data_IF_458052116895
#
_entry.id   IF_458052116895
#
_cell.length_a   1.000
_cell.length_b   1.000
_cell.length_c   1.000
_cell.angle_alpha   90.00
_cell.angle_beta   90.00
_cell.angle_gamma   90.00
#
_symmetry.space_group_name_H-M   'P 1'
#
loop_
_entity.id
_entity.type
_entity.pdbx_description
1 polymer ?
#
# COMPACT_ATOMS: atom_id res chain seq x y z
N UNK A 1 -36.70 -4.73 -33.43
CA UNK A 1 -37.14 -3.93 -32.96
C UNK A 1 -36.34 -2.66 -32.01
N UNK A 2 -35.57 -3.52 -31.42
CA UNK A 2 -34.37 -2.51 -30.57
C UNK A 2 -33.68 -1.63 -31.22
N UNK A 3 -32.85 -2.14 -32.73
CA UNK A 3 -32.21 -1.53 -33.34
C UNK A 3 -32.66 -0.47 -33.96
N UNK A 4 -34.29 -0.42 -34.72
CA UNK A 4 -34.89 0.88 -35.06
C UNK A 4 -35.12 1.94 -33.87
N UNK A 5 -35.14 1.62 -32.63
CA UNK A 5 -35.13 2.26 -31.51
C UNK A 5 -33.80 3.40 -31.44
N UNK A 6 -33.00 2.46 -31.27
CA UNK A 6 -31.30 2.40 -31.55
C UNK A 6 -30.76 3.66 -32.79
N UNK A 7 -31.70 3.78 -33.60
CA UNK A 7 -31.27 4.44 -34.98
C UNK A 7 -31.74 5.84 -35.00
N UNK A 8 -33.30 5.76 -34.79
CA UNK A 8 -33.95 6.89 -34.40
C UNK A 8 -33.02 7.70 -33.79
N UNK A 9 -33.07 7.44 -32.12
CA UNK A 9 -32.30 7.76 -31.05
C UNK A 9 -30.98 8.68 -31.38
N UNK A 10 -30.18 7.60 -32.00
CA UNK A 10 -28.97 8.09 -33.01
C UNK A 10 -29.36 9.32 -33.99
N UNK A 11 -30.04 9.23 -34.61
CA UNK A 11 -30.59 10.37 -35.51
C UNK A 11 -30.84 11.19 -35.49
N UNK A 12 -31.44 11.12 -34.17
CA UNK A 12 -32.42 12.69 -33.36
C UNK A 12 -31.22 13.14 -32.30
N UNK A 13 -30.22 12.67 -31.58
CA UNK A 13 -29.31 13.41 -31.30
C UNK A 13 -28.35 13.42 -32.05
N UNK A 14 -27.80 12.93 -33.53
CA UNK A 14 -26.86 13.36 -34.30
C UNK A 14 -27.58 14.90 -35.01
N UNK A 15 -29.01 15.17 -35.19
CA UNK A 15 -29.71 16.18 -35.69
C UNK A 15 -29.42 17.29 -34.40
N UNK A 16 -29.63 17.04 -32.93
CA UNK A 16 -29.81 18.06 -32.22
C UNK A 16 -27.93 18.40 -32.12
N UNK A 17 -27.04 17.67 -32.02
CA UNK A 17 -25.74 18.09 -32.04
C UNK A 17 -25.14 18.76 -32.97
N UNK A 18 -25.66 18.60 -34.42
CA UNK A 18 -25.45 19.17 -35.96
C UNK A 18 -26.02 20.69 -35.78
N UNK A 19 -27.02 20.82 -34.94
CA UNK A 19 -28.05 21.98 -35.07
C UNK A 19 -26.89 23.17 -34.50
N UNK A 20 -26.63 24.20 -35.17
CA UNK A 20 -26.08 25.56 -34.78
C UNK A 20 -26.17 25.75 -33.76
N UNK A 21 -27.84 25.75 -33.36
CA UNK A 21 -28.34 25.99 -32.09
C UNK A 21 -27.60 25.51 -30.51
N UNK A 22 -27.49 23.90 -30.89
CA UNK A 22 -26.99 23.35 -30.13
C UNK A 22 -25.63 23.48 -29.89
N UNK A 23 -24.80 23.35 -30.73
CA UNK A 23 -23.50 24.14 -31.12
C UNK A 23 -22.91 25.30 -30.12
N UNK A 24 -23.98 26.52 -30.00
CA UNK A 24 -23.74 27.70 -29.60
C UNK A 24 -23.93 27.28 -28.18
N UNK A 25 -24.94 26.78 -27.76
CA UNK A 25 -25.49 26.94 -26.43
C UNK A 25 -24.13 25.66 -25.40
N UNK A 26 -23.83 24.75 -26.27
CA UNK A 26 -22.91 23.83 -26.11
C UNK A 26 -21.58 24.31 -25.88
N UNK A 27 -21.27 25.60 -26.50
CA UNK A 27 -20.17 26.73 -26.52
C UNK A 27 -20.17 27.15 -25.36
N UNK A 28 -21.68 27.62 -25.02
CA UNK A 28 -21.75 28.92 -24.05
C UNK A 28 -21.14 28.78 -22.92
N UNK A 29 -20.24 29.83 -22.25
CA UNK A 29 -19.57 30.14 -21.35
C UNK A 29 -20.29 29.99 -20.12
N UNK A 30 -21.73 30.37 -20.12
CA UNK A 30 -23.15 30.51 -18.94
C UNK A 30 -22.99 28.88 -18.68
N UNK A 31 -23.24 27.65 -19.78
CA UNK A 31 -23.84 26.43 -19.58
C UNK A 31 -22.79 25.52 -19.05
N UNK A 32 -21.24 25.86 -19.38
CA UNK A 32 -19.63 25.38 -18.99
C UNK A 32 -19.99 25.66 -17.32
N UNK A 33 -20.30 26.83 -17.04
CA UNK A 33 -20.15 27.76 -15.55
C UNK A 33 -21.35 27.06 -14.83
N UNK A 34 -22.49 26.78 -15.25
CA UNK A 34 -23.57 26.27 -14.72
C UNK A 34 -23.63 24.92 -14.64
N UNK A 35 -22.39 24.18 -15.45
CA UNK A 35 -22.24 22.40 -14.93
C UNK A 35 -21.12 22.62 -14.27
N UNK A 36 -20.22 23.30 -14.30
CA UNK A 36 -19.14 23.57 -13.29
C UNK A 36 -19.59 23.01 -11.74
N UNK A 37 -20.61 24.74 -11.44
CA UNK A 37 -21.09 25.28 -10.08
C UNK A 37 -22.02 23.84 -10.00
N UNK A 38 -22.84 23.07 -10.64
CA UNK A 38 -23.90 21.86 -10.34
C UNK A 38 -22.63 20.86 -10.34
N UNK A 39 -21.90 20.25 -10.75
CA UNK A 39 -20.82 19.54 -10.24
C UNK A 39 -20.49 19.97 -8.55
N UNK A 40 -19.58 20.89 -8.37
CA UNK A 40 -19.18 21.75 -7.22
C UNK A 40 -20.39 21.64 -5.82
N UNK A 41 -21.53 21.65 -6.04
CA UNK A 41 -22.39 21.80 -5.57
C UNK A 41 -23.09 20.37 -5.46
N UNK A 42 -22.79 18.97 -6.26
CA UNK A 42 -23.29 18.06 -6.19
C UNK A 42 -21.81 17.52 -5.06
N UNK A 43 -20.98 17.73 -5.66
CA UNK A 43 -19.73 17.07 -4.33
C UNK A 43 -20.04 17.50 -2.95
N UNK A 44 -20.37 19.15 -2.88
CA UNK A 44 -20.38 19.63 -1.48
C UNK A 44 -21.71 19.25 -0.97
N UNK A 45 -22.86 18.80 -1.52
CA UNK A 45 -24.21 17.85 -1.22
C UNK A 45 -23.75 16.39 -0.51
N UNK A 46 -22.83 15.62 -1.77
CA UNK A 46 -22.48 14.41 -0.98
C UNK A 46 -22.04 14.41 0.15
N UNK A 47 -20.76 15.53 0.27
CA UNK A 47 -20.29 15.14 1.53
C UNK A 47 -20.69 16.17 2.37
N UNK A 48 -21.95 16.85 2.58
CA UNK A 48 -22.82 16.99 3.73
C UNK A 48 -23.90 15.88 4.11
N UNK A 49 -23.82 15.22 3.44
CA UNK A 49 -24.86 14.02 3.30
C UNK A 49 -24.12 12.84 4.09
N UNK A 50 -22.99 12.52 3.50
CA UNK A 50 -22.18 11.45 3.99
C UNK A 50 -21.64 11.90 5.50
N UNK A 51 -21.46 13.24 6.04
CA UNK A 51 -21.12 13.41 7.23
C UNK A 51 -22.32 13.28 7.96
N UNK A 52 -23.25 13.90 7.92
CA UNK A 52 -24.27 13.44 8.36
C UNK A 52 -25.02 12.39 8.80
N UNK A 53 -24.76 11.43 7.43
CA UNK A 53 -24.94 9.90 7.58
C UNK A 53 -24.38 9.49 8.84
N UNK A 54 -22.73 9.72 8.45
CA UNK A 54 -21.97 9.45 9.27
C UNK A 54 -22.34 9.80 10.92
N UNK A 55 -22.38 10.76 11.95
CA UNK A 55 -22.79 11.04 12.67
C UNK A 55 -23.88 10.51 12.96
N UNK A 56 -25.14 10.55 12.71
CA UNK A 56 -26.41 9.72 12.70
C UNK A 56 -26.01 7.71 13.13
N UNK A 57 -25.45 7.40 11.62
CA UNK A 57 -24.18 6.02 12.03
C UNK A 57 -23.81 6.15 13.54
N UNK A 58 -22.69 6.76 13.90
CA UNK A 58 -22.23 6.89 15.39
C UNK A 58 -22.68 6.99 16.17
N UNK A 59 -23.48 7.85 16.04
CA UNK A 59 -24.71 8.31 17.53
C UNK A 59 -25.61 6.72 17.91
N UNK A 60 -25.82 5.79 16.37
CA UNK A 60 -26.82 4.44 16.64
C UNK A 60 -25.62 3.25 16.89
N UNK A 61 -24.36 3.89 16.81
CA UNK A 61 -23.40 2.41 17.19
C UNK A 61 -23.48 1.25 15.65
N UNK A 62 -24.05 1.75 14.16
CA UNK A 62 -23.88 1.02 13.28
C UNK A 62 -22.51 1.45 12.36
N UNK A 63 -21.90 0.39 11.58
CA UNK A 63 -20.87 0.75 10.97
C UNK A 63 -21.20 0.99 9.82
N UNK A 64 -20.06 2.06 9.21
CA UNK A 64 -20.83 2.56 7.92
C UNK A 64 -20.05 1.73 6.82
N UNK A 65 -20.48 1.57 5.61
CA UNK A 65 -19.57 1.44 4.63
C UNK A 65 -18.24 2.16 4.22
N UNK A 66 -17.96 3.07 4.67
CA UNK A 66 -17.23 3.85 4.71
C UNK A 66 -15.77 3.28 5.78
N UNK A 67 -15.89 2.92 6.65
CA UNK A 67 -15.73 2.15 7.97
C UNK A 67 -15.15 0.60 7.46
N UNK A 68 -16.16 -0.01 7.00
CA UNK A 68 -15.27 -1.10 6.22
C UNK A 68 -14.66 -0.86 5.30
N UNK A 69 -14.49 -0.16 4.63
CA UNK A 69 -13.38 0.38 3.40
C UNK A 69 -12.24 0.77 3.93
N UNK A 70 -12.33 1.58 5.39
CA UNK A 70 -10.93 2.03 5.46
C UNK A 70 -10.23 0.60 6.43
N UNK A 71 -10.85 -0.34 7.31
CA UNK A 71 -10.74 -1.52 7.80
C UNK A 71 -9.48 -2.23 6.95
N UNK A 72 -10.53 -2.73 5.94
CA UNK A 72 -10.27 -3.25 4.26
C UNK A 72 -8.65 -2.88 4.28
N UNK A 73 -8.67 -1.83 3.92
CA UNK A 73 -7.33 -0.96 3.71
C UNK A 73 -6.36 -1.50 4.81
N UNK A 74 -6.49 -0.55 5.82
CA UNK A 74 -5.36 -1.36 7.18
C UNK A 74 -5.04 -2.72 7.59
N UNK A 75 -6.19 -3.67 6.70
CA UNK A 75 -5.58 -4.96 6.75
C UNK A 75 -4.70 -5.53 5.95
N UNK A 76 -4.62 -4.81 4.48
CA UNK A 76 -3.77 -4.95 3.63
C UNK A 76 -2.75 -4.55 3.84
N UNK A 77 -2.66 -3.51 4.20
CA UNK A 77 -0.90 -2.32 4.46
C UNK A 77 -0.59 -2.96 5.66
N UNK A 78 -1.41 -3.64 7.03
CA UNK A 78 -0.43 -4.76 7.75
C UNK A 78 -0.17 -6.04 6.83
N UNK A 79 -1.04 -6.75 6.75
CA UNK A 79 -0.47 -7.86 5.54
C UNK A 79 0.52 -7.36 4.97
N UNK A 80 0.74 -6.65 4.27
CA UNK A 80 2.05 -6.25 3.40
C UNK A 80 3.42 -5.81 3.97
N UNK A 81 3.00 -5.37 5.51
CA UNK A 81 3.88 -5.27 6.61
C UNK A 81 4.37 -6.33 6.77
N UNK A 82 3.41 -7.39 7.32
CA UNK A 82 3.67 -8.32 7.87
C UNK A 82 5.01 -9.50 7.12
N UNK A 83 4.53 -9.71 5.98
CA UNK A 83 5.61 -10.50 4.58
C UNK A 83 6.89 -9.67 4.23
N UNK A 84 7.02 -7.86 4.23
CA UNK A 84 7.95 -7.83 4.71
C UNK A 84 8.98 -7.97 5.74
N UNK A 85 8.68 -7.86 6.54
CA UNK A 85 8.89 -8.80 8.03
C UNK A 85 9.39 -9.87 7.93
N UNK A 86 8.67 -10.72 7.31
CA UNK A 86 8.79 -11.81 7.30
C UNK A 86 9.98 -12.28 5.89
N UNK A 87 10.00 -11.51 5.08
CA UNK A 87 10.91 -11.50 4.42
C UNK A 87 12.63 -11.23 4.86
N UNK A 88 12.26 -9.95 5.98
CA UNK A 88 13.61 -9.40 6.14
C UNK A 88 14.31 -10.57 7.53
N UNK A 89 13.26 -11.05 7.72
CA UNK A 89 13.51 -12.46 8.81
C UNK A 89 14.08 -13.72 8.14
N UNK A 90 13.52 -13.46 7.18
CA UNK A 90 14.25 -15.07 6.40
C UNK A 90 15.70 -14.56 6.05
N UNK A 91 15.81 -13.40 5.34
CA UNK A 91 17.27 -12.96 5.11
C UNK A 91 18.36 -12.75 6.34
N UNK A 92 17.85 -12.16 6.92
CA UNK A 92 18.47 -12.34 8.43
C UNK A 92 18.88 -14.04 9.40
N UNK A 93 18.19 -14.35 8.84
CA UNK A 93 18.32 -16.21 9.20
C UNK A 93 19.24 -16.75 8.64
N UNK A 94 19.06 -16.48 7.14
CA UNK A 94 19.99 -16.78 5.77
C UNK A 94 21.43 -15.91 6.13
N UNK A 95 21.81 -14.91 6.47
CA UNK A 95 22.67 -14.45 6.58
C UNK A 95 23.46 -14.89 7.90
N UNK A 96 23.05 -15.24 9.07
CA UNK A 96 22.82 -16.03 10.29
C UNK A 96 23.82 -17.20 9.97
N UNK A 97 22.87 -17.97 8.95
CA UNK A 97 23.30 -19.28 8.46
C UNK A 97 24.65 -19.43 7.94
N UNK A 98 24.84 -18.46 7.08
CA UNK A 98 25.91 -18.33 6.22
C UNK A 98 27.35 -18.02 6.98
N UNK A 99 26.87 -16.97 7.72
CA UNK A 99 28.33 -16.66 8.93
C UNK A 99 28.79 -17.44 10.21
N UNK A 100 27.77 -18.44 9.93
CA UNK A 100 28.12 -19.75 10.98
C UNK A 100 28.59 -21.07 10.30
N UNK A 101 28.38 -20.94 8.91
CA UNK A 101 29.03 -21.57 8.08
C UNK A 101 30.51 -21.03 7.82
N UNK A 102 31.44 -20.21 7.78
CA UNK A 102 32.18 -19.61 7.64
C UNK A 102 33.55 -19.63 8.82
N UNK A 103 32.75 -19.90 10.10
CA UNK A 103 33.69 -20.30 11.47
C UNK A 103 34.04 -21.69 11.46
N UNK A 104 34.52 -22.32 10.61
CA UNK A 104 35.27 -23.53 11.32
C UNK A 104 35.66 -24.63 10.43
N UNK A 105 36.83 -25.27 9.68
CA UNK A 105 38.18 -25.31 10.73
C UNK A 105 39.25 -24.94 9.37
N UNK A 106 39.75 -23.89 8.51
CA UNK A 106 40.67 -23.91 8.41
C UNK A 106 41.77 -23.20 8.35
N UNK A 107 42.51 -23.33 9.60
CA UNK A 107 43.48 -22.61 10.34
C UNK A 107 44.31 -23.21 11.67
N UNK A 108 45.06 -24.59 11.17
CA UNK A 108 45.92 -24.23 12.01
C UNK A 108 47.07 -25.66 10.52
N UNK A 109 48.08 -25.44 10.39
CA UNK A 109 48.78 -26.07 8.94
C UNK A 109 49.64 -25.71 10.33
N UNK A 110 50.70 -27.20 10.77
CA UNK A 110 52.04 -27.16 10.69
C UNK A 110 53.07 -26.40 11.59
N UNK A 111 53.43 -26.44 13.24
CA UNK A 111 54.32 -26.09 13.44
C UNK A 111 55.10 -27.18 14.51
N UNK A 112 56.13 -28.08 14.29
CA UNK A 112 56.64 -28.87 14.78
C UNK A 112 57.07 -29.16 16.29
N UNK A 113 56.82 -29.49 17.25
CA UNK A 113 57.36 -28.96 18.40
C UNK A 113 59.08 -29.32 18.93
N UNK A 114 60.41 -28.39 18.97
CA UNK A 114 61.77 -29.27 18.78
C UNK A 114 61.44 -29.84 20.30
N UNK A 115 62.23 -30.65 20.92
CA UNK A 115 62.51 -31.31 22.09
C UNK A 115 63.54 -30.35 22.41
N UNK A 116 63.53 -29.95 24.43
CA UNK A 116 64.62 -29.78 24.83
C UNK A 116 64.38 -29.56 26.30
N UNK A 117 64.45 -31.02 27.21
CA UNK A 117 65.24 -31.15 28.45
C UNK A 117 65.44 -30.29 29.08
N UNK A 118 64.31 -30.27 30.03
CA UNK A 118 64.96 -30.54 31.70
C UNK A 118 65.79 -29.32 32.36
N UNK A 119 64.95 -28.54 33.68
CA UNK A 119 65.64 -28.27 34.96
C UNK A 119 64.69 -28.03 35.50
N UNK A 120 64.60 -28.78 37.04
CA UNK A 120 64.14 -28.21 38.21
C UNK A 120 64.94 -27.50 38.37
N UNK A 121 65.27 -26.53 40.17
CA UNK A 121 64.37 -25.98 40.79
C UNK A 121 63.62 -25.07 41.18
N UNK A 122 63.12 -24.46 41.88
CA UNK A 122 62.78 -24.57 43.24
C UNK A 122 62.18 -23.89 44.22
N UNK A 123 61.27 -24.30 45.14
CA UNK A 123 60.52 -23.93 46.42
C UNK A 123 60.87 -22.26 46.58
N UNK A 124 59.42 -21.13 47.05
CA UNK A 124 59.59 -20.53 48.27
C UNK A 124 58.28 -20.06 48.19
N UNK A 125 57.41 -20.30 48.83
CA UNK A 125 56.73 -19.08 50.03
C UNK A 125 55.97 -17.81 49.40
N UNK A 126 54.80 -17.75 49.55
CA UNK A 126 53.64 -17.20 50.71
C UNK A 126 54.33 -16.10 51.18
N UNK A 127 53.85 -15.25 51.42
CA UNK A 127 54.06 -13.73 52.09
C UNK A 127 53.05 -12.71 51.21
#
# INVERSE_FOLDING_TARGET
MLNQIKDIAAKQVGKVLASDAAMNVLGSPQLKQAVVTAINLRAEARDALERRVKDVATALELVTREDVAKLRRSIRDLEDHLAELQGQLAEAQADLAATKGETGPDAESTEEPPAAKAKKPRRAKAG
#
